data_IF_118509954289
#
_entry.id   IF_118509954289
#
_cell.length_a   1.000
_cell.length_b   1.000
_cell.length_c   1.000
_cell.angle_alpha   90.00
_cell.angle_beta   90.00
_cell.angle_gamma   90.00
#
_symmetry.space_group_name_H-M   'P 1'
#
loop_
_entity.id
_entity.type
_entity.pdbx_description
1 polymer ?
#
# COMPACT_ATOMS: atom_id res chain seq x y z
N UNK A 1 47.49 65.87 5.07
CA UNK A 1 46.08 65.66 4.45
C UNK A 1 45.89 64.18 4.17
N UNK A 2 45.22 63.27 4.76
CA UNK A 2 45.39 62.15 3.91
C UNK A 2 44.11 61.18 3.53
N UNK A 3 43.74 61.04 2.98
CA UNK A 3 42.35 60.44 2.98
C UNK A 3 42.42 59.05 3.36
N UNK A 4 41.49 58.33 3.95
CA UNK A 4 41.67 56.97 4.39
C UNK A 4 40.76 56.34 3.56
N UNK A 5 41.64 54.99 3.15
CA UNK A 5 40.89 54.40 2.20
C UNK A 5 40.34 53.65 3.04
N UNK A 6 38.67 53.30 2.91
CA UNK A 6 38.14 52.50 3.82
C UNK A 6 38.43 51.10 2.56
N UNK A 7 38.67 50.29 3.16
CA UNK A 7 38.38 48.91 2.68
C UNK A 7 37.06 48.38 2.99
N UNK A 8 36.05 48.17 2.24
CA UNK A 8 35.41 47.38 2.49
C UNK A 8 35.73 45.75 2.24
N UNK A 9 35.43 45.28 3.02
CA UNK A 9 36.09 43.84 3.34
C UNK A 9 34.28 43.04 2.85
N UNK A 10 34.28 43.18 1.56
CA UNK A 10 33.06 42.54 1.54
C UNK A 10 33.39 41.27 1.99
N UNK A 11 32.63 40.69 2.45
CA UNK A 11 32.54 39.65 2.90
C UNK A 11 31.76 38.56 2.42
N UNK A 12 31.91 38.08 1.32
CA UNK A 12 31.25 37.73 1.01
C UNK A 12 30.98 36.18 1.12
N UNK A 13 30.90 35.86 2.05
CA UNK A 13 30.35 34.86 2.58
C UNK A 13 29.85 33.85 1.65
N UNK A 14 29.78 34.08 1.09
CA UNK A 14 29.39 33.65 0.68
C UNK A 14 29.00 31.63 0.57
N UNK A 15 28.65 32.09 0.13
CA UNK A 15 28.35 31.33 0.61
C UNK A 15 27.60 30.05 0.61
N UNK A 16 28.05 29.90 0.47
CA UNK A 16 28.27 29.15 0.51
C UNK A 16 27.17 28.46 0.71
N UNK A 17 27.13 28.55 0.17
CA UNK A 17 26.70 27.29 0.98
C UNK A 17 26.13 26.95 0.90
N UNK A 18 25.86 27.26 0.60
CA UNK A 18 25.03 26.75 1.19
C UNK A 18 24.54 26.17 0.02
N UNK A 19 24.86 26.00 -0.20
CA UNK A 19 24.68 24.90 -0.66
C UNK A 19 24.22 23.93 -0.31
N UNK A 20 24.76 24.09 0.11
CA UNK A 20 24.56 23.51 0.42
C UNK A 20 23.85 22.88 1.21
N UNK A 21 23.18 22.94 0.96
CA UNK A 21 22.85 22.38 0.86
C UNK A 21 22.09 21.61 0.49
N UNK A 22 22.17 21.43 -0.07
CA UNK A 22 22.13 20.28 0.06
C UNK A 22 21.67 19.69 0.28
N UNK A 23 21.81 19.07 0.61
CA UNK A 23 21.82 18.65 0.79
C UNK A 23 20.84 17.54 0.94
N UNK A 24 20.18 17.89 1.37
CA UNK A 24 19.11 17.30 1.61
C UNK A 24 18.88 17.05 0.97
N UNK A 25 19.34 16.84 0.21
CA UNK A 25 18.49 15.63 -0.48
C UNK A 25 18.17 14.89 0.02
N UNK A 26 18.63 14.49 -0.07
CA UNK A 26 18.35 13.70 1.18
C UNK A 26 17.06 13.41 1.17
N UNK A 27 16.64 13.37 0.78
CA UNK A 27 15.54 13.44 0.60
C UNK A 27 15.08 12.43 -0.25
N UNK A 28 15.27 12.47 -0.37
CA UNK A 28 15.22 11.31 -1.06
C UNK A 28 14.97 10.15 -0.71
N UNK A 29 15.65 9.84 -0.02
CA UNK A 29 15.48 8.49 0.59
C UNK A 29 14.47 8.33 0.75
N UNK A 30 13.50 8.89 0.83
CA UNK A 30 11.70 8.50 1.41
C UNK A 30 11.22 7.72 0.59
N UNK A 31 10.64 6.63 0.26
CA UNK A 31 10.02 6.14 -0.50
C UNK A 31 8.61 6.67 -0.65
N UNK A 32 7.61 6.20 -1.15
CA UNK A 32 6.20 6.79 -0.69
C UNK A 32 5.89 6.12 0.33
N UNK A 33 4.75 7.57 1.17
CA UNK A 33 4.10 7.31 2.07
C UNK A 33 3.21 6.47 2.79
N UNK A 34 3.07 5.57 3.63
CA UNK A 34 1.92 5.09 3.74
C UNK A 34 0.64 5.48 2.94
N UNK A 35 0.66 6.48 2.97
CA UNK A 35 -0.92 7.35 3.04
C UNK A 35 -0.53 6.85 1.24
N UNK A 36 0.34 7.26 0.44
CA UNK A 36 0.46 7.43 -0.85
C UNK A 36 0.24 5.33 -1.19
N UNK A 37 0.82 5.03 -0.73
CA UNK A 37 0.67 3.12 -1.01
C UNK A 37 -0.70 2.97 -0.93
N UNK A 38 -1.43 3.67 0.27
CA UNK A 38 -3.17 3.31 0.16
C UNK A 38 -3.73 4.14 -0.94
N UNK A 39 -3.86 5.28 -0.95
CA UNK A 39 -4.20 6.18 -2.25
C UNK A 39 -4.42 5.04 -3.51
N UNK A 40 -3.41 4.66 -3.97
CA UNK A 40 -2.82 3.74 -5.44
C UNK A 40 -3.26 2.39 -5.06
N UNK A 41 -3.52 1.63 -4.19
CA UNK A 41 -3.99 0.50 -3.82
C UNK A 41 -5.73 0.20 -4.04
N UNK A 42 -6.24 1.48 -3.30
CA UNK A 42 -7.61 1.82 -3.66
C UNK A 42 -8.17 2.10 -4.90
N UNK A 43 -7.41 2.85 -5.62
CA UNK A 43 -7.57 3.32 -6.70
C UNK A 43 -7.31 2.35 -7.66
N UNK A 44 -6.82 1.27 -7.88
CA UNK A 44 -6.42 0.22 -8.58
C UNK A 44 -7.54 -0.72 -7.95
N UNK A 45 -7.86 -0.55 -7.06
CA UNK A 45 -9.45 -1.50 -6.78
C UNK A 45 -10.42 -0.92 -7.12
N UNK A 46 -10.65 0.52 -6.96
CA UNK A 46 -11.70 1.07 -7.98
C UNK A 46 -11.71 0.86 -9.43
N UNK A 47 -10.55 0.77 -10.14
CA UNK A 47 -10.78 0.86 -11.43
C UNK A 47 -11.13 -1.08 -11.81
N UNK A 48 -11.36 -1.62 -11.02
CA UNK A 48 -11.63 -2.87 -11.50
C UNK A 48 -12.98 -3.31 -10.60
N UNK A 49 -13.89 -2.52 -10.56
CA UNK A 49 -14.84 -3.09 -9.31
C UNK A 49 -16.17 -3.50 -10.62
N UNK A 50 -16.73 -4.13 -9.66
CA UNK A 50 -17.94 -4.16 -10.37
C UNK A 50 -18.68 -5.33 -9.34
N UNK A 51 -20.35 -5.63 -9.64
CA UNK A 51 -20.80 -6.05 -8.56
C UNK A 51 -21.32 -5.12 -7.29
N UNK A 52 -21.86 -5.93 -6.54
CA UNK A 52 -22.70 -5.22 -4.87
C UNK A 52 -21.54 -5.20 -4.08
N UNK A 53 -20.78 -4.13 -4.09
CA UNK A 53 -19.91 -4.25 -2.60
C UNK A 53 -20.79 -5.03 -1.27
N UNK A 54 -19.58 -5.63 -0.44
CA UNK A 54 -20.32 -6.43 0.62
C UNK A 54 -19.17 -5.71 1.96
N UNK A 55 -18.32 -5.77 1.60
CA UNK A 55 -17.32 -5.62 2.72
C UNK A 55 -15.67 -4.97 1.99
N UNK A 56 -15.01 -3.98 2.24
CA UNK A 56 -13.37 -3.73 2.31
C UNK A 56 -13.10 -3.12 2.86
N UNK A 57 -11.31 -2.73 2.95
CA UNK A 57 -10.91 -2.08 3.78
C UNK A 57 -9.32 -2.33 3.25
N UNK A 58 -8.58 -1.69 4.36
CA UNK A 58 -7.12 -1.29 3.92
C UNK A 58 -6.38 -2.13 5.29
N UNK A 59 -5.31 -2.43 5.08
CA UNK A 59 -4.34 -2.92 6.16
C UNK A 59 -2.96 -2.86 6.19
N UNK A 60 -2.23 -2.78 7.22
CA UNK A 60 -0.67 -2.70 6.65
C UNK A 60 -0.54 -4.27 6.03
N UNK A 61 0.13 -4.37 5.53
CA UNK A 61 0.96 -6.11 5.22
C UNK A 61 1.66 -6.68 6.72
N UNK A 62 1.94 -6.21 7.00
CA UNK A 62 2.57 -6.54 8.35
C UNK A 62 1.61 -7.01 9.82
N UNK A 63 0.60 -6.12 9.76
CA UNK A 63 -0.74 -6.52 10.74
C UNK A 63 -1.42 -7.81 9.73
N UNK A 64 -1.57 -7.88 8.46
CA UNK A 64 -2.10 -9.03 7.90
C UNK A 64 -3.86 -8.48 8.17
N UNK A 65 -4.33 -9.29 7.27
CA UNK A 65 -6.09 -9.46 7.36
C UNK A 65 -6.76 -10.50 7.85
N UNK A 66 -7.43 -10.50 8.67
CA UNK A 66 -8.40 -11.27 9.12
C UNK A 66 -9.67 -10.97 9.33
N UNK A 67 -10.60 -11.70 8.05
CA UNK A 67 -12.27 -11.41 8.39
C UNK A 67 -12.30 -12.27 8.05
N UNK A 68 -14.70 -12.25 8.77
CA UNK A 68 -15.02 -13.32 8.61
C UNK A 68 -16.11 -12.80 8.19
N UNK A 69 -16.23 -12.39 6.49
CA UNK A 69 -17.52 -11.57 5.95
C UNK A 69 -18.66 -12.26 6.28
N UNK A 70 -19.97 -11.60 6.38
CA UNK A 70 -21.34 -12.28 6.53
C UNK A 70 -21.90 -13.03 4.89
N UNK A 71 -21.24 -14.30 4.37
CA UNK A 71 -21.59 -14.62 3.27
C UNK A 71 -22.60 -15.59 2.90
N UNK A 72 -23.55 -15.00 2.02
CA UNK A 72 -24.47 -16.32 1.96
C UNK A 72 -24.23 -17.50 1.30
N UNK A 73 -24.77 -18.40 1.82
CA UNK A 73 -24.67 -19.83 1.37
C UNK A 73 -25.19 -20.12 -0.17
N UNK A 74 -24.42 -20.89 -1.07
CA UNK A 74 -24.79 -20.35 -2.36
C UNK A 74 -24.33 -19.97 -3.19
N UNK A 75 -23.72 -18.31 -2.92
CA UNK A 75 -23.93 -17.00 -3.81
C UNK A 75 -21.92 -16.88 -4.19
N UNK A 76 -21.99 -16.89 -5.01
CA UNK A 76 -20.72 -16.63 -5.62
C UNK A 76 -20.18 -15.25 -4.98
N UNK A 77 -19.13 -14.36 -5.43
CA UNK A 77 -18.42 -13.62 -4.71
C UNK A 77 -17.37 -13.32 -5.23
N UNK A 78 -16.52 -12.26 -5.54
CA UNK A 78 -15.06 -12.11 -5.70
C UNK A 78 -14.44 -11.38 -5.01
N UNK A 79 -13.27 -11.82 -4.54
CA UNK A 79 -12.43 -10.99 -3.69
C UNK A 79 -10.97 -10.23 -4.63
N UNK A 80 -11.12 -9.08 -4.45
CA UNK A 80 -10.15 -8.49 -5.22
C UNK A 80 -9.04 -8.04 -4.01
N UNK A 81 -7.78 -7.92 -4.50
CA UNK A 81 -6.64 -7.93 -3.36
C UNK A 81 -5.78 -6.64 -4.25
N UNK A 82 -5.16 -6.05 -3.87
CA UNK A 82 -3.90 -5.13 -4.41
C UNK A 82 -3.07 -4.73 -3.17
N UNK A 83 -1.98 -5.33 -3.27
CA UNK A 83 -0.91 -5.01 -2.09
C UNK A 83 -0.17 -3.38 -2.73
N UNK A 84 1.04 -3.06 -2.21
CA UNK A 84 1.45 -1.87 -2.47
C UNK A 84 2.73 -1.30 -1.65
N UNK A 85 3.87 -1.74 -2.11
CA UNK A 85 4.86 -1.67 -1.43
C UNK A 85 6.06 -2.76 -1.51
N UNK A 86 6.61 -3.55 -0.85
CA UNK A 86 7.82 -4.16 -1.14
C UNK A 86 7.40 -5.51 -0.84
N UNK A 87 7.71 -6.73 -1.36
CA UNK A 87 7.18 -8.34 -1.20
C UNK A 87 6.01 -8.57 -1.47
N UNK A 88 5.73 -9.62 -0.82
CA UNK A 88 4.26 -10.49 -1.45
C UNK A 88 3.81 -10.69 -0.10
N UNK A 89 2.43 -11.07 -0.02
CA UNK A 89 1.34 -11.43 1.05
C UNK A 89 0.27 -12.91 0.12
N UNK A 90 0.26 -13.52 1.38
CA UNK A 90 -0.88 -14.78 1.14
C UNK A 90 -1.78 -14.52 1.14
N UNK A 91 -2.79 -15.16 0.56
CA UNK A 91 -4.08 -15.52 0.58
C UNK A 91 -4.27 -16.70 0.84
N UNK A 92 -5.08 -16.89 2.05
CA UNK A 92 -5.87 -18.37 2.52
C UNK A 92 -7.15 -18.40 2.72
N UNK A 93 -7.95 -19.29 2.70
CA UNK A 93 -9.44 -19.00 3.14
C UNK A 93 -9.57 -20.54 4.05
N UNK A 94 -10.54 -20.08 4.91
CA UNK A 94 -11.10 -21.04 5.84
C UNK A 94 -12.41 -21.36 6.19
N UNK A 95 -12.69 -22.32 5.28
CA UNK A 95 -12.49 -23.36 4.74
C UNK A 95 -11.97 -23.93 3.21
N UNK A 96 -10.52 -24.09 2.81
CA UNK A 96 -9.96 -24.17 2.34
C UNK A 96 -10.82 -24.46 0.91
N UNK A 97 -11.80 -24.86 0.60
CA UNK A 97 -12.77 -24.85 -0.49
C UNK A 97 -13.72 -23.95 -0.82
N UNK A 98 -13.58 -22.63 0.20
CA UNK A 98 -14.32 -21.57 -0.07
C UNK A 98 -13.61 -20.76 -1.25
N UNK A 99 -12.10 -20.43 -1.55
CA UNK A 99 -11.39 -19.99 -2.44
C UNK A 99 -10.13 -20.58 -2.27
N UNK A 100 -9.31 -20.21 -3.39
CA UNK A 100 -8.17 -20.82 -4.04
C UNK A 100 -6.84 -19.99 -3.44
N UNK A 101 -6.08 -20.75 -2.25
CA UNK A 101 -4.96 -19.90 -2.07
C UNK A 101 -4.28 -19.23 -3.31
N UNK A 102 -3.57 -17.97 -3.02
CA UNK A 102 -3.22 -16.87 -4.05
C UNK A 102 -1.93 -16.54 -3.18
N UNK A 103 -0.59 -15.86 -4.12
CA UNK A 103 0.10 -14.81 -3.51
C UNK A 103 -0.13 -13.52 -4.39
N UNK A 104 -0.09 -12.53 -3.25
CA UNK A 104 0.01 -11.29 -3.63
C UNK A 104 1.14 -10.70 -3.55
N UNK A 105 1.61 -9.87 -4.74
CA UNK A 105 2.85 -9.56 -4.75
C UNK A 105 2.24 -8.14 -4.49
N UNK A 106 3.42 -7.33 -3.85
CA UNK A 106 3.22 -5.86 -3.18
C UNK A 106 3.50 -5.54 -4.32
N UNK A 107 3.55 -5.40 -5.46
CA UNK A 107 4.15 -4.50 -6.97
C UNK A 107 2.09 -3.30 -7.27
N UNK A 108 1.51 -3.60 -6.40
CA UNK A 108 0.16 -2.97 -7.28
C UNK A 108 -0.30 -3.67 -8.37
N UNK A 109 -0.18 -4.81 -8.69
CA UNK A 109 -1.03 -5.53 -9.50
C UNK A 109 -2.43 -6.01 -8.67
N UNK A 110 -3.63 -6.23 -9.57
CA UNK A 110 -4.49 -7.10 -8.86
C UNK A 110 -4.64 -8.11 -8.99
N UNK A 111 -5.08 -9.08 -7.66
CA UNK A 111 -5.22 -10.30 -7.56
C UNK A 111 -6.88 -10.36 -7.31
N UNK A 112 -7.57 -11.51 -8.13
CA UNK A 112 -9.10 -11.48 -8.12
C UNK A 112 -9.24 -12.89 -7.51
N UNK A 113 -9.64 -13.52 -6.93
CA UNK A 113 -10.33 -15.04 -6.49
C UNK A 113 -11.80 -14.80 -6.12
N UNK A 114 -12.35 -16.29 -6.37
CA UNK A 114 -13.46 -16.35 -6.63
C UNK A 114 -13.99 -17.11 -5.31
N UNK A 115 -14.92 -16.78 -4.60
CA UNK A 115 -15.42 -16.92 -3.23
C UNK A 115 -16.84 -17.64 -3.13
N UNK A 116 -16.72 -18.33 -2.53
CA UNK A 116 -17.94 -19.45 -2.95
C UNK A 116 -18.57 -19.12 -1.10
N UNK A 117 -19.18 -18.66 -1.25
CA UNK A 117 -20.37 -17.95 0.17
C UNK A 117 -20.91 -19.70 1.34
N UNK A 118 -20.61 -19.86 2.42
CA UNK A 118 -20.77 -21.13 3.22
C UNK A 118 -21.46 -20.00 4.31
N UNK A 119 -21.50 -21.45 5.50
CA UNK A 119 -21.88 -20.83 6.61
C UNK A 119 -20.76 -20.53 7.87
N UNK A 120 -20.04 -20.49 7.15
CA UNK A 120 -18.75 -19.90 8.17
C UNK A 120 -17.68 -19.72 6.96
N UNK A 121 -17.02 -18.54 6.48
CA UNK A 121 -15.82 -17.91 5.48
C UNK A 121 -15.03 -17.57 6.34
N UNK A 122 -13.74 -17.87 6.52
CA UNK A 122 -12.78 -16.75 6.91
C UNK A 122 -11.91 -16.65 5.68
N UNK A 123 -10.92 -15.26 5.73
CA UNK A 123 -10.11 -15.02 4.77
C UNK A 123 -8.69 -14.30 5.62
N UNK A 124 -8.04 -15.06 5.40
CA UNK A 124 -6.50 -14.57 6.05
C UNK A 124 -5.40 -14.23 4.69
N UNK A 125 -5.03 -13.10 4.94
CA UNK A 125 -4.12 -12.27 4.46
C UNK A 125 -2.63 -12.34 5.36
N UNK A 126 -1.76 -12.45 5.15
CA UNK A 126 -0.71 -12.66 5.80
C UNK A 126 0.19 -11.98 4.82
N UNK A 127 1.70 -11.16 5.19
CA UNK A 127 2.26 -10.74 4.66
C UNK A 127 3.42 -11.87 5.18
N UNK A 128 4.50 -11.86 4.03
CA UNK A 128 5.38 -12.41 3.94
C UNK A 128 6.76 -11.61 4.92
N UNK A 129 7.42 -12.83 5.69
CA UNK A 129 8.96 -12.30 5.91
C UNK A 129 9.29 -10.79 5.32
N UNK A 130 9.71 -9.58 6.09
CA UNK A 130 9.99 -8.56 5.58
C UNK A 130 9.08 -7.54 4.29
N UNK A 131 7.92 -8.22 3.93
CA UNK A 131 7.08 -7.37 3.35
C UNK A 131 6.27 -6.38 3.92
N UNK A 132 6.73 -4.90 3.18
CA UNK A 132 6.20 -3.64 3.81
C UNK A 132 5.18 -3.38 3.01
N UNK A 133 4.72 -2.10 3.21
CA UNK A 133 3.12 -1.59 2.67
C UNK A 133 1.89 -1.85 3.19
N UNK A 134 0.76 -1.45 2.28
CA UNK A 134 -0.58 -1.87 2.27
C UNK A 134 -0.94 -2.59 1.82
N UNK A 135 -2.23 -3.70 2.09
CA UNK A 135 -3.16 -4.46 1.38
C UNK A 135 -4.13 -3.77 1.67
N UNK A 136 -5.11 -3.71 0.15
CA UNK A 136 -6.69 -3.36 -0.27
C UNK A 136 -6.88 -4.27 -0.50
N UNK A 137 -8.69 -4.69 0.21
CA UNK A 137 -9.29 -5.72 -0.20
C UNK A 137 -10.98 -5.41 -0.37
N UNK A 138 -11.45 -5.89 -1.29
CA UNK A 138 -13.08 -5.71 -1.25
C UNK A 138 -13.64 -7.04 -1.73
N UNK A 139 -14.50 -7.06 -1.43
CA UNK A 139 -15.31 -8.38 -1.97
C UNK A 139 -16.89 -7.53 -2.11
N UNK A 140 -16.99 -7.82 -3.17
CA UNK A 140 -18.24 -7.44 -4.09
C UNK A 140 -19.24 -8.91 -4.41
N UNK A 141 -20.80 -8.87 -3.90
CA UNK A 141 -21.57 -10.28 -4.95
C UNK A 141 -21.65 -9.79 -5.86
N UNK A 142 -21.23 -11.45 -7.02
CA UNK A 142 -21.39 -11.19 -8.52
C UNK A 142 -23.27 -11.33 -8.71
#
# INVERSE_FOLDING_TARGET
MAPSALLLTSCTASGSGEGTADPRPTSTAAGPSERDLTEWAQAAIAAVRGGTLIEAGVERVRDGIQTEPGLSEGTDYRLTLVCAGTGAARLAFVPARAGAEASVPCDESVVRQRITGGEFVRIDVVGAEGATGVVAWQIDAL
#
